data_IF_733126604788
#
_entry.id   IF_733126604788
#
_cell.length_a   1.000
_cell.length_b   1.000
_cell.length_c   1.000
_cell.angle_alpha   90.00
_cell.angle_beta   90.00
_cell.angle_gamma   90.00
#
_symmetry.space_group_name_H-M   'P 1'
#
loop_
_entity.id
_entity.type
_entity.pdbx_description
1 polymer ?
#
# COMPACT_ATOMS: atom_id res chain seq x y z
N UNK A 1 -31.86 6.79 25.96
CA UNK A 1 -30.94 7.67 25.29
C UNK A 1 -30.31 6.65 24.36
N UNK A 2 -30.19 6.85 23.36
CA UNK A 2 -29.46 6.49 22.08
C UNK A 2 -28.71 7.77 22.16
N UNK A 3 -27.32 7.64 22.87
CA UNK A 3 -26.29 8.19 22.43
C UNK A 3 -25.23 8.16 22.11
N UNK A 4 -25.46 7.67 20.85
CA UNK A 4 -24.49 7.29 19.36
C UNK A 4 -23.59 8.28 18.68
N UNK A 5 -22.48 8.44 18.27
CA UNK A 5 -22.09 9.62 17.31
C UNK A 5 -23.25 9.68 16.22
N UNK A 6 -23.44 10.37 15.82
CA UNK A 6 -24.39 11.41 14.90
C UNK A 6 -23.99 11.34 13.49
N UNK A 7 -22.59 10.43 13.37
CA UNK A 7 -21.49 10.46 12.50
C UNK A 7 -21.22 8.62 12.36
N UNK A 8 -20.90 8.08 11.45
CA UNK A 8 -20.63 6.75 11.83
C UNK A 8 -18.80 6.71 11.66
N UNK A 9 -18.76 8.05 11.01
CA UNK A 9 -16.99 8.51 11.40
C UNK A 9 -16.48 9.70 12.16
N UNK A 10 -17.11 9.24 13.75
CA UNK A 10 -16.69 10.16 14.55
C UNK A 10 -15.10 11.08 14.41
N UNK A 11 -14.01 10.48 13.88
CA UNK A 11 -12.72 11.28 13.60
C UNK A 11 -12.69 11.67 12.37
N UNK A 12 -13.60 11.26 11.72
CA UNK A 12 -13.52 12.55 10.30
C UNK A 12 -12.59 13.87 10.28
N UNK A 13 -12.75 14.64 11.47
CA UNK A 13 -11.66 15.39 11.18
C UNK A 13 -10.53 15.15 11.12
N UNK A 14 -10.02 14.95 11.88
CA UNK A 14 -8.20 13.95 12.02
C UNK A 14 -8.27 13.15 10.92
N UNK A 15 -8.86 12.40 10.28
CA UNK A 15 -8.79 11.26 9.05
C UNK A 15 -8.56 12.66 7.62
N UNK A 16 -9.09 13.83 7.72
CA UNK A 16 -8.86 14.85 6.90
C UNK A 16 -7.84 15.72 6.89
N UNK A 17 -7.53 16.06 8.52
CA UNK A 17 -6.00 16.88 9.32
C UNK A 17 -4.89 15.70 8.21
N UNK A 18 -4.96 14.51 8.86
CA UNK A 18 -3.44 13.55 8.58
C UNK A 18 -3.32 13.78 6.79
N UNK A 19 -5.00 13.32 6.44
CA UNK A 19 -4.88 12.80 5.21
C UNK A 19 -4.43 14.88 4.35
N UNK A 20 -4.38 15.30 4.78
CA UNK A 20 -4.30 16.34 3.90
C UNK A 20 -2.39 16.73 4.51
N UNK A 21 -1.89 16.50 5.74
CA UNK A 21 -0.75 16.61 5.69
C UNK A 21 0.27 15.76 4.56
N UNK A 22 -0.41 14.20 4.65
CA UNK A 22 0.01 13.27 3.80
C UNK A 22 0.02 14.05 2.17
N UNK A 23 -0.69 14.22 1.69
CA UNK A 23 -1.56 14.83 0.58
C UNK A 23 -0.12 16.23 0.34
N UNK A 24 -0.02 16.97 0.94
CA UNK A 24 0.93 18.35 1.02
C UNK A 24 2.13 17.69 1.28
N UNK A 25 2.50 16.72 2.09
CA UNK A 25 3.83 16.01 1.83
C UNK A 25 4.39 15.48 0.87
N UNK A 26 3.10 14.98 -0.07
CA UNK A 26 3.56 14.54 -1.17
C UNK A 26 4.42 15.06 -2.32
N UNK A 27 3.51 16.39 -1.91
CA UNK A 27 3.27 17.48 -2.76
C UNK A 27 4.68 18.15 -3.22
N UNK A 28 4.93 18.59 -1.95
CA UNK A 28 6.38 19.80 -1.34
C UNK A 28 7.43 18.47 -1.56
N UNK A 29 7.43 17.30 -1.10
CA UNK A 29 8.43 16.24 -1.41
C UNK A 29 8.75 16.36 -3.19
N UNK A 30 7.89 16.04 -3.90
CA UNK A 30 7.32 15.91 -5.53
C UNK A 30 8.02 17.13 -6.28
N UNK A 31 7.25 18.25 -5.43
CA UNK A 31 8.51 19.93 -5.78
C UNK A 31 7.94 19.85 -7.32
N UNK A 32 8.35 20.47 -8.33
CA UNK A 32 8.87 20.97 -9.47
C UNK A 32 8.32 19.39 -10.12
N UNK A 33 7.69 19.17 -11.42
CA UNK A 33 6.94 17.75 -11.40
C UNK A 33 7.86 17.63 -12.95
N UNK A 34 8.24 16.76 -12.93
CA UNK A 34 9.24 16.57 -14.38
C UNK A 34 8.23 16.63 -15.64
N UNK A 35 7.15 16.53 -16.06
CA UNK A 35 5.71 16.37 -17.07
C UNK A 35 4.75 16.78 -16.86
N UNK A 36 3.51 17.02 -17.88
CA UNK A 36 2.03 17.36 -17.32
C UNK A 36 1.75 16.07 -16.99
N UNK A 37 2.21 14.96 -17.33
CA UNK A 37 1.33 13.83 -16.72
C UNK A 37 1.87 13.50 -15.11
N UNK A 38 2.46 14.21 -14.85
CA UNK A 38 3.15 14.02 -13.33
C UNK A 38 2.69 15.39 -12.55
N UNK A 39 2.59 15.92 -13.12
CA UNK A 39 1.73 17.26 -12.61
C UNK A 39 0.20 16.33 -11.99
N UNK A 40 -0.18 15.75 -13.06
CA UNK A 40 -1.71 15.35 -12.47
C UNK A 40 -1.57 14.00 -11.66
N UNK A 41 -0.39 13.00 -11.51
CA UNK A 41 -0.67 11.97 -11.18
C UNK A 41 0.13 12.12 -9.53
N UNK A 42 0.97 13.35 -9.13
CA UNK A 42 1.28 13.36 -8.07
C UNK A 42 0.05 13.67 -7.17
N UNK A 43 -0.81 14.35 -7.00
CA UNK A 43 -1.96 14.84 -6.23
C UNK A 43 -3.01 13.65 -6.24
N UNK A 44 -2.83 12.71 -7.26
CA UNK A 44 -3.67 11.77 -6.99
C UNK A 44 -3.17 10.63 -6.57
N UNK A 45 -1.45 10.40 -6.33
CA UNK A 45 -0.98 9.48 -5.72
C UNK A 45 -0.76 9.85 -4.09
N UNK A 46 -0.85 10.95 -3.78
CA UNK A 46 -1.44 11.55 -2.45
C UNK A 46 -2.65 11.49 -2.00
N UNK A 47 -3.44 11.46 -3.14
CA UNK A 47 -4.85 11.63 -2.79
C UNK A 47 -5.11 9.87 -2.26
N UNK A 48 -4.46 9.07 -2.83
CA UNK A 48 -5.10 7.67 -2.81
C UNK A 48 -4.23 7.23 -1.74
N UNK A 49 -3.01 7.72 -1.33
CA UNK A 49 -2.40 7.19 -0.19
C UNK A 49 -3.12 8.29 1.24
N UNK A 50 -3.26 8.96 1.20
CA UNK A 50 -4.04 9.41 2.30
C UNK A 50 -5.61 8.72 2.40
N UNK A 51 -6.23 8.23 1.74
CA UNK A 51 -7.07 7.63 1.91
C UNK A 51 -7.01 6.30 2.02
N UNK A 52 -6.06 5.86 1.78
CA UNK A 52 -5.92 4.60 2.25
C UNK A 52 -4.58 4.22 3.44
N UNK A 53 -3.92 5.28 3.74
CA UNK A 53 -3.11 5.17 5.04
C UNK A 53 -4.31 5.49 6.16
N UNK A 54 -5.23 6.50 6.07
CA UNK A 54 -6.49 6.38 6.58
C UNK A 54 -7.66 5.74 7.14
N UNK A 55 -8.20 5.57 5.70
CA UNK A 55 -8.57 4.00 6.11
C UNK A 55 -8.09 2.86 6.77
N UNK A 56 -6.69 2.52 6.37
CA UNK A 56 -6.03 1.25 7.28
C UNK A 56 -6.00 2.16 8.92
N UNK A 57 -5.94 3.10 9.65
CA UNK A 57 -5.83 3.55 10.66
C UNK A 57 -6.94 3.40 10.88
N UNK A 58 -8.19 3.40 10.71
CA UNK A 58 -9.67 3.60 11.08
C UNK A 58 -9.79 1.76 11.11
N UNK A 59 -9.48 1.45 10.47
CA UNK A 59 -9.69 -0.37 10.39
C UNK A 59 -8.80 -0.90 11.77
N UNK A 60 -7.47 -0.68 11.54
CA UNK A 60 -6.99 -0.59 12.76
C UNK A 60 -7.23 -0.68 14.10
N UNK A 61 -7.53 0.22 14.36
CA UNK A 61 -8.49 1.40 15.59
C UNK A 61 -9.50 0.38 16.09
N UNK A 62 -10.27 0.03 15.05
CA UNK A 62 -11.31 -0.86 15.39
C UNK A 62 -11.34 -2.55 15.55
N UNK A 63 -10.10 -3.25 15.30
CA UNK A 63 -10.01 -4.23 14.80
C UNK A 63 -8.55 -4.69 15.49
N UNK A 64 -7.22 -4.00 16.41
CA UNK A 64 -6.49 -4.32 16.73
C UNK A 64 -6.73 -4.30 18.36
N UNK A 65 -6.66 -5.52 19.18
CA UNK A 65 -6.42 -6.08 20.60
C UNK A 65 -5.24 -6.35 21.06
N UNK A 66 -4.74 -6.42 20.18
CA UNK A 66 -2.87 -6.56 20.94
C UNK A 66 -1.79 -5.92 20.38
N UNK A 67 -0.87 -5.63 21.41
CA UNK A 67 0.48 -4.73 20.85
C UNK A 67 1.35 -4.62 19.33
N UNK A 68 1.01 -6.39 19.51
CA UNK A 68 1.87 -6.88 18.10
C UNK A 68 0.92 -6.54 16.91
N UNK A 69 -0.08 -5.97 17.01
CA UNK A 69 -1.45 -5.77 15.45
C UNK A 69 -1.03 -4.45 15.63
N UNK A 70 -0.83 -3.61 16.92
CA UNK A 70 -0.61 -1.96 16.66
C UNK A 70 0.77 -1.97 16.22
N UNK A 71 1.84 -2.71 16.40
CA UNK A 71 3.22 -2.35 15.78
C UNK A 71 3.35 -3.00 14.11
N UNK A 72 2.39 -4.28 13.59
CA UNK A 72 2.08 -4.37 12.19
C UNK A 72 1.60 -3.33 11.87
N UNK A 73 0.50 -2.65 12.26
CA UNK A 73 -0.43 -1.77 11.53
C UNK A 73 0.87 -0.31 11.22
N UNK A 74 1.13 0.36 12.73
CA UNK A 74 2.52 0.75 12.48
C UNK A 74 3.43 0.66 11.16
N UNK A 75 3.97 -0.40 11.65
CA UNK A 75 4.77 -0.83 9.85
C UNK A 75 4.43 -0.95 8.63
N UNK A 76 3.14 -0.80 8.75
CA UNK A 76 2.26 -1.06 7.41
C UNK A 76 2.26 0.80 6.91
N UNK A 77 1.67 1.48 7.84
CA UNK A 77 2.10 2.99 7.47
C UNK A 77 2.99 3.34 7.21
N UNK A 78 4.44 3.13 7.83
CA UNK A 78 5.50 3.63 7.46
C UNK A 78 6.10 2.84 6.15
N UNK A 79 5.76 1.94 5.42
CA UNK A 79 5.99 1.09 4.47
C UNK A 79 5.43 2.04 3.21
N UNK A 80 3.65 2.54 3.69
CA UNK A 80 2.63 3.16 2.85
C UNK A 80 3.34 4.42 2.40
N UNK A 81 4.03 5.51 3.38
CA UNK A 81 5.08 6.20 3.62
C UNK A 81 6.05 6.11 2.81
N UNK A 82 7.22 5.13 2.84
CA UNK A 82 8.24 5.51 1.97
C UNK A 82 7.70 4.92 0.59
N UNK A 83 6.58 4.06 0.35
CA UNK A 83 6.45 3.97 -1.51
C UNK A 83 5.80 5.16 -1.94
N UNK A 84 5.17 5.72 -1.24
CA UNK A 84 4.47 7.39 -1.16
C UNK A 84 5.73 8.09 -1.75
N UNK A 85 7.06 7.81 -0.57
CA UNK A 85 7.83 9.07 -0.79
C UNK A 85 8.32 8.87 -2.17
N UNK A 86 9.01 7.24 -2.29
CA UNK A 86 9.85 7.12 -3.69
C UNK A 86 8.66 7.28 -4.91
N UNK A 87 7.88 7.24 -4.94
CA UNK A 87 7.57 7.44 -5.66
C UNK A 87 6.26 8.65 -5.97
N UNK A 88 7.10 9.78 -5.59
CA UNK A 88 6.40 11.33 -5.29
C UNK A 88 7.89 11.62 -5.96
N UNK A 89 8.59 11.60 -5.34
CA UNK A 89 10.91 11.29 -5.98
C UNK A 89 10.57 11.24 -7.22
N UNK A 90 10.15 10.27 -7.89
CA UNK A 90 10.20 9.58 -9.32
C UNK A 90 9.34 10.66 -9.99
N UNK A 91 8.52 10.86 -9.97
CA UNK A 91 7.65 12.15 -10.34
C UNK A 91 8.14 13.56 -10.33
N UNK A 92 9.33 13.86 -9.65
CA UNK A 92 9.99 15.14 -9.30
C UNK A 92 10.93 15.29 -10.36
N UNK A 93 11.34 16.71 -10.55
CA UNK A 93 12.26 16.85 -11.94
C UNK A 93 13.47 16.29 -11.19
N UNK A 94 14.03 15.82 -10.12
CA UNK A 94 15.24 15.17 -9.75
C UNK A 94 16.25 16.39 -9.65
N UNK A 95 16.17 17.26 -9.09
CA UNK A 95 17.19 18.12 -8.76
C UNK A 95 17.60 18.27 -7.41
N UNK A 96 18.77 18.63 -7.33
CA UNK A 96 19.80 18.81 -6.21
C UNK A 96 19.38 17.65 -5.39
N UNK A 97 18.31 18.35 -3.67
CA UNK A 97 18.53 17.21 -2.36
C UNK A 97 17.82 15.88 -3.38
N UNK A 98 16.48 16.21 -3.91
CA UNK A 98 15.90 15.11 -4.44
C UNK A 98 15.87 13.89 -5.17
N UNK A 99 17.35 14.50 -6.36
CA UNK A 99 17.75 13.78 -6.95
C UNK A 99 18.87 12.12 -5.77
N UNK A 100 19.56 13.21 -4.87
CA UNK A 100 20.23 12.40 -4.26
C UNK A 100 19.05 11.42 -3.13
N UNK A 101 18.05 11.85 -2.67
CA UNK A 101 16.79 11.06 -1.90
C UNK A 101 16.25 9.87 -2.61
N UNK A 102 16.02 10.47 -4.06
CA UNK A 102 15.47 9.78 -4.88
C UNK A 102 16.70 8.56 -5.12
N UNK A 103 18.05 8.37 -5.35
CA UNK A 103 18.96 7.44 -5.56
C UNK A 103 18.85 6.69 -4.45
N UNK A 104 18.65 7.40 -3.17
CA UNK A 104 18.87 6.32 -2.09
C UNK A 104 18.07 5.55 -2.15
N UNK A 105 16.69 6.17 -1.72
CA UNK A 105 15.15 4.88 -2.05
C UNK A 105 14.98 4.22 -3.63
N UNK A 106 15.90 4.36 -4.31
CA UNK A 106 15.67 3.63 -5.68
C UNK A 106 16.34 2.82 -4.86
N UNK A 107 17.64 2.72 -4.96
CA UNK A 107 18.89 1.61 -4.16
C UNK A 107 18.26 0.57 -3.62
N UNK A 108 17.20 0.80 -2.24
CA UNK A 108 16.46 -0.13 -1.84
C UNK A 108 14.83 -0.32 -2.35
N UNK A 109 14.47 0.27 -3.67
CA UNK A 109 13.02 -0.24 -4.10
C UNK A 109 12.72 -1.46 -4.08
N UNK A 110 13.93 -1.93 -4.52
CA UNK A 110 13.64 -4.18 -4.69
C UNK A 110 13.33 -3.97 -3.34
N UNK A 111 13.97 -4.14 -2.19
CA UNK A 111 13.69 -4.16 -0.60
C UNK A 111 12.45 -3.49 -0.40
N UNK A 112 11.76 -2.64 -0.66
CA UNK A 112 10.39 -1.85 -0.72
C UNK A 112 9.45 -3.03 -0.78
N UNK A 113 9.41 -3.24 -2.14
CA UNK A 113 8.74 -4.20 -3.03
C UNK A 113 8.85 -5.75 -2.63
N UNK A 114 9.76 -6.21 -2.10
CA UNK A 114 9.80 -7.81 -1.43
C UNK A 114 9.21 -7.53 0.31
N UNK A 115 9.29 -6.45 0.64
CA UNK A 115 8.64 -6.39 1.85
C UNK A 115 7.14 -6.05 1.76
N UNK A 116 6.69 -5.00 0.85
CA UNK A 116 5.41 -5.02 0.38
C UNK A 116 4.62 -6.23 0.50
N UNK A 117 4.97 -7.41 -0.62
CA UNK A 117 4.81 -8.30 -1.11
C UNK A 117 5.08 -9.55 0.26
N UNK A 118 6.29 -9.30 1.06
CA UNK A 118 6.15 -10.20 2.05
C UNK A 118 4.65 -10.11 3.14
N UNK A 119 4.03 -8.43 3.22
CA UNK A 119 3.21 -8.03 3.93
C UNK A 119 1.99 -8.58 2.92
N UNK A 120 1.42 -8.58 2.22
CA UNK A 120 0.84 -9.25 1.55
C UNK A 120 0.47 -10.91 1.68
N UNK A 121 1.74 -11.64 1.80
CA UNK A 121 1.55 -12.79 1.72
C UNK A 121 1.42 -13.45 3.23
N UNK A 122 1.99 -12.36 4.01
CA UNK A 122 1.38 -13.09 5.48
C UNK A 122 -0.21 -12.69 5.50
N UNK A 123 -0.57 -11.49 5.17
CA UNK A 123 -2.21 -11.14 4.86
C UNK A 123 -3.17 -12.25 4.26
N UNK A 124 -2.53 -12.09 3.16
CA UNK A 124 -2.77 -13.67 2.24
C UNK A 124 -3.17 -14.78 2.98
N UNK A 125 -1.85 -15.30 3.88
CA UNK A 125 -1.97 -16.39 4.48
C UNK A 125 -2.97 -16.59 5.80
N UNK A 126 -3.04 -15.52 6.67
CA UNK A 126 -3.69 -15.44 7.75
C UNK A 126 -5.57 -15.80 7.15
N UNK A 127 -5.71 -14.78 6.45
CA UNK A 127 -6.92 -14.83 5.48
C UNK A 127 -7.35 -16.14 5.31
N UNK A 128 -6.37 -16.99 4.48
CA UNK A 128 -7.05 -18.54 3.64
C UNK A 128 -6.75 -19.31 5.34
N UNK A 129 -5.88 -19.17 5.90
CA UNK A 129 -5.77 -20.25 7.20
C UNK A 129 -6.61 -19.65 8.58
N UNK A 130 -6.21 -18.71 9.10
CA UNK A 130 -6.83 -18.55 10.41
C UNK A 130 -8.23 -17.46 10.66
N UNK A 131 -9.54 -18.26 10.71
CA UNK A 131 -10.61 -17.50 10.41
C UNK A 131 -10.76 -16.33 11.78
N UNK A 132 -9.44 -16.00 12.77
CA UNK A 132 -9.58 -14.35 13.60
C UNK A 132 -9.60 -13.72 12.56
N UNK A 133 -8.28 -13.84 11.59
CA UNK A 133 -8.62 -12.80 10.54
C UNK A 133 -9.45 -12.16 9.57
N UNK A 134 -10.34 -11.60 9.81
CA UNK A 134 -11.52 -11.35 8.70
C UNK A 134 -11.51 -9.91 8.31
N UNK A 135 -10.57 -9.39 9.01
CA UNK A 135 -10.04 -7.47 8.33
C UNK A 135 -9.18 -7.67 6.94
N UNK A 136 -9.77 -7.37 5.98
CA UNK A 136 -9.36 -7.61 4.51
C UNK A 136 -8.13 -5.83 4.68
N UNK A 137 -6.35 -6.15 4.49
CA UNK A 137 -6.00 -4.88 4.91
C UNK A 137 -5.56 -4.64 3.40
N UNK A 138 -6.98 -4.44 2.71
CA UNK A 138 -7.05 -3.76 1.25
C UNK A 138 -6.30 -2.33 1.24
N UNK A 139 -7.08 -1.61 2.05
CA UNK A 139 -6.07 -0.28 2.60
C UNK A 139 -4.54 0.17 2.51
N UNK A 140 -4.17 -1.14 3.31
CA UNK A 140 -3.12 -1.18 3.62
C UNK A 140 -1.79 -1.54 2.19
N UNK A 141 -2.34 -2.07 1.27
CA UNK A 141 -1.64 -2.34 0.18
C UNK A 141 -1.84 -1.99 -1.00
N UNK A 142 -2.94 -1.33 -1.15
CA UNK A 142 -3.36 -0.79 -2.62
C UNK A 142 -2.51 0.45 -3.33
N UNK A 143 -1.45 0.86 -2.39
CA UNK A 143 -0.59 1.92 -2.72
C UNK A 143 0.76 1.62 -3.48
N UNK A 144 1.40 0.58 -2.89
CA UNK A 144 2.50 -0.47 -3.06
C UNK A 144 1.94 -1.10 -4.17
N UNK A 145 0.99 -1.49 -4.63
CA UNK A 145 0.41 -2.79 -5.38
C UNK A 145 0.42 -2.00 -6.91
N UNK A 146 0.13 -0.64 -6.32
CA UNK A 146 -0.09 0.04 -7.81
C UNK A 146 1.32 1.10 -8.04
N UNK A 147 1.79 1.40 -7.42
CA UNK A 147 2.81 2.49 -7.45
C UNK A 147 4.03 1.26 -8.02
N UNK A 148 3.99 0.10 -8.06
CA UNK A 148 5.13 -1.35 -8.43
C UNK A 148 4.47 -1.69 -9.74
N UNK A 149 3.26 -2.01 -9.28
CA UNK A 149 2.62 -2.14 -11.34
C UNK A 149 2.80 -0.91 -12.29
N UNK A 150 2.81 0.12 -11.97
CA UNK A 150 3.26 1.34 -12.94
C UNK A 150 4.80 1.41 -13.66
N UNK A 151 5.44 1.36 -11.89
CA UNK A 151 6.88 1.32 -11.76
C UNK A 151 7.47 -0.14 -11.53
N UNK A 152 7.89 -0.83 -12.46
CA UNK A 152 8.48 -1.79 -11.33
C UNK A 152 9.97 -1.97 -11.75
N UNK A 153 10.38 -2.59 -10.46
CA UNK A 153 12.04 -2.26 -9.72
C UNK A 153 12.91 -3.99 -9.91
N UNK A 154 13.96 -3.65 -10.11
CA UNK A 154 14.99 -4.56 -9.99
C UNK A 154 14.66 -5.24 -8.55
N UNK A 155 14.72 -6.31 -7.83
CA UNK A 155 14.71 -6.52 -6.40
C UNK A 155 15.07 -8.18 -6.45
N UNK A 156 15.53 -8.58 -5.48
CA UNK A 156 15.63 -10.64 -4.98
C UNK A 156 14.58 -11.36 -5.31
N UNK A 157 15.12 -11.76 -6.73
CA UNK A 157 13.78 -12.81 -7.68
C UNK A 157 13.50 -13.89 -6.88
N UNK A 158 13.97 -14.43 -6.56
CA UNK A 158 13.52 -16.12 -5.63
C UNK A 158 12.28 -15.64 -4.33
N UNK A 159 12.76 -14.54 -3.82
CA UNK A 159 11.73 -13.94 -2.97
C UNK A 159 10.61 -13.25 -3.75
N UNK A 160 10.96 -12.29 -4.32
CA UNK A 160 9.30 -12.27 -5.29
C UNK A 160 9.37 -13.05 -6.06
N UNK A 161 9.26 -14.38 -6.63
CA UNK A 161 8.70 -15.29 -7.16
C UNK A 161 7.57 -15.94 -5.90
N UNK A 162 8.48 -16.52 -5.04
CA UNK A 162 7.81 -16.67 -4.00
C UNK A 162 6.63 -16.17 -3.54
N UNK A 163 6.99 -14.74 -3.07
CA UNK A 163 5.29 -13.54 -2.65
C UNK A 163 4.76 -13.77 -3.46
N UNK A 164 5.14 -13.68 -5.17
CA UNK A 164 4.02 -13.47 -6.42
C UNK A 164 2.86 -15.16 -6.38
N UNK A 165 3.69 -16.12 -5.86
CA UNK A 165 3.23 -17.68 -5.74
C UNK A 165 1.85 -17.72 -5.01
N UNK A 166 2.14 -17.20 -3.40
CA UNK A 166 1.86 -16.90 -2.35
C UNK A 166 0.31 -16.35 -2.60
N UNK A 167 0.33 -14.83 -3.01
CA UNK A 167 -0.36 -14.10 -3.29
C UNK A 167 -1.73 -14.44 -4.09
N UNK A 168 -0.57 -14.84 -5.02
CA UNK A 168 -1.81 -14.99 -6.89
C UNK A 168 -2.56 -16.59 -6.29
N UNK A 169 -1.75 -17.33 -5.68
CA UNK A 169 -2.42 -18.71 -5.25
C UNK A 169 -3.28 -18.77 -4.38
N UNK A 170 -3.29 -17.95 -3.61
CA UNK A 170 -4.08 -17.51 -2.31
C UNK A 170 -5.56 -17.02 -2.77
N UNK A 171 -5.53 -16.16 -3.88
CA UNK A 171 -6.89 -15.70 -4.60
C UNK A 171 -8.41 -16.31 -4.30
N UNK A 172 -8.22 -17.64 -4.68
CA UNK A 172 -9.25 -18.51 -5.08
C UNK A 172 -9.25 -19.17 -3.71
N UNK A 173 -8.76 -19.46 -2.78
CA UNK A 173 -8.99 -20.18 -1.62
C UNK A 173 -9.58 -19.05 -0.77
N UNK A 174 -9.32 -17.80 -1.02
CA UNK A 174 -9.61 -16.72 0.26
C UNK A 174 -11.02 -16.30 -0.51
N UNK A 175 -11.58 -16.38 -1.55
CA UNK A 175 -12.65 -16.06 -2.53
C UNK A 175 -13.66 -16.87 -2.22
N UNK A 176 -13.51 -18.38 -2.18
CA UNK A 176 -13.84 -19.62 -1.75
C UNK A 176 -14.61 -19.57 -0.26
N UNK A 177 -13.88 -19.07 0.77
CA UNK A 177 -13.76 -19.61 1.94
C UNK A 177 -14.67 -17.90 2.96
N UNK A 178 -14.78 -16.87 1.88
CA UNK A 178 -15.14 -15.83 2.54
C UNK A 178 -16.69 -15.52 1.95
N UNK A 179 -16.82 -16.54 0.28
CA UNK A 179 -18.17 -16.44 -0.35
C UNK A 179 -18.01 -15.20 -1.39
N UNK A 180 -19.02 -15.61 -2.43
CA UNK A 180 -18.42 -14.43 -3.66
C UNK A 180 -19.55 -13.40 -3.25
N UNK A 181 -20.31 -13.27 -2.40
CA UNK A 181 -21.59 -11.81 -1.80
C UNK A 181 -20.11 -11.05 -1.33
N UNK A 182 -19.24 -11.30 -0.37
CA UNK A 182 -18.89 -10.62 0.77
C UNK A 182 -17.77 -9.39 -0.37
N UNK A 183 -18.60 -8.27 -0.25
CA UNK A 183 -17.79 -6.62 -1.05
C UNK A 183 -16.55 -7.04 -0.61
N UNK A 184 -15.84 -7.22 0.29
CA UNK A 184 -14.55 -6.69 1.41
C UNK A 184 -13.96 -7.72 0.75
N UNK A 185 -14.21 -9.08 0.37
CA UNK A 185 -13.41 -10.24 -0.10
C UNK A 185 -13.32 -9.85 -1.23
N UNK A 186 -14.10 -9.46 -2.38
CA UNK A 186 -13.66 -8.76 -3.60
C UNK A 186 -12.53 -7.69 -3.73
N UNK A 187 -12.53 -6.37 -2.98
CA UNK A 187 -11.84 -5.37 -2.94
C UNK A 187 -10.09 -6.13 -2.30
N UNK A 188 -10.42 -6.91 -1.63
CA UNK A 188 -8.76 -7.95 -1.32
C UNK A 188 -8.43 -8.53 -2.76
N UNK A 189 -9.12 -9.17 -3.62
CA UNK A 189 -8.82 -10.09 -4.19
C UNK A 189 -8.28 -9.52 -5.30
N UNK A 190 -8.98 -8.07 -5.73
CA UNK A 190 -8.23 -7.27 -6.55
C UNK A 190 -6.88 -6.51 -6.23
N UNK A 191 -6.61 -6.01 -4.85
CA UNK A 191 -5.29 -5.41 -4.75
C UNK A 191 -4.35 -6.72 -4.60
N UNK A 192 -5.12 -8.27 -4.31
CA UNK A 192 -4.02 -9.00 -4.57
C UNK A 192 -3.71 -9.44 -5.93
N UNK A 193 -4.44 -9.24 -6.71
CA UNK A 193 -4.25 -9.44 -8.29
C UNK A 193 -3.08 -8.52 -8.75
N UNK A 194 -3.57 -7.08 -8.18
CA UNK A 194 -2.75 -5.90 -8.30
C UNK A 194 -1.17 -6.16 -8.01
N UNK A 195 -1.19 -6.72 -6.81
CA UNK A 195 0.02 -6.42 -6.38
C UNK A 195 0.77 -8.01 -6.53
N UNK A 196 0.08 -9.27 -7.01
CA UNK A 196 0.61 -10.38 -7.91
C UNK A 196 1.25 -10.09 -9.03
N UNK A 197 0.32 -9.12 -9.81
CA UNK A 197 0.75 -8.23 -11.12
C UNK A 197 2.06 -7.84 -11.47
N UNK A 198 2.25 -6.47 -9.95
CA UNK A 198 3.10 -6.00 -9.62
C UNK A 198 4.85 -6.37 -8.98
N UNK A 199 4.28 -7.41 -8.76
CA UNK A 199 5.53 -8.41 -8.14
C UNK A 199 5.97 -9.21 -9.33
N UNK A 200 5.05 -9.75 -9.69
CA UNK A 200 5.55 -10.35 -11.48
C UNK A 200 5.69 -9.33 -12.65
N UNK A 201 5.43 -8.45 -12.79
CA UNK A 201 6.89 -7.07 -13.70
C UNK A 201 7.89 -6.67 -12.85
N UNK A 202 8.26 -7.00 -11.81
CA UNK A 202 9.13 -6.80 -11.27
C UNK A 202 10.41 -7.62 -11.60
N UNK A 203 9.76 -8.73 -11.34
CA UNK A 203 10.61 -10.00 -11.94
C UNK A 203 11.21 -10.13 -13.34
N UNK A 204 10.58 -9.42 -14.24
CA UNK A 204 10.45 -9.41 -15.64
C UNK A 204 11.41 -8.07 -15.78
N UNK A 205 12.01 -7.39 -14.76
CA UNK A 205 12.78 -6.33 -15.02
C UNK A 205 14.67 -7.11 -14.36
N UNK A 206 15.15 -6.88 -15.95
CA UNK A 206 16.55 -7.60 -15.46
C UNK A 206 17.22 -6.00 -15.46
N UNK A 207 18.52 -6.76 -14.09
CA UNK A 207 19.38 -5.72 -14.18
C UNK A 207 20.58 -5.79 -15.33
N UNK A 208 20.54 -4.92 -16.47
CA UNK A 208 21.27 -4.69 -17.69
C UNK A 208 22.83 -4.46 -16.69
#
# INVERSE_FOLDING_TARGET
MLAGPVTNVPYWPLWLGVGGIILLGALVLGGRVRSVRAAIALPLLGAVSACAIGTWAELTRVTARFNDEWVWAGLLVVLNLLVLAHAALALSAREGWRARAFNWLEQRAGWLVAIAGFAGAVMMLALVFDPRYRSFPTAALVVPALVYLVRPVTGPRREIALLTFIIGAGIAPQLYREGLLNQQAWGWAVVSLLMTAALWRCLRVRKI
#
